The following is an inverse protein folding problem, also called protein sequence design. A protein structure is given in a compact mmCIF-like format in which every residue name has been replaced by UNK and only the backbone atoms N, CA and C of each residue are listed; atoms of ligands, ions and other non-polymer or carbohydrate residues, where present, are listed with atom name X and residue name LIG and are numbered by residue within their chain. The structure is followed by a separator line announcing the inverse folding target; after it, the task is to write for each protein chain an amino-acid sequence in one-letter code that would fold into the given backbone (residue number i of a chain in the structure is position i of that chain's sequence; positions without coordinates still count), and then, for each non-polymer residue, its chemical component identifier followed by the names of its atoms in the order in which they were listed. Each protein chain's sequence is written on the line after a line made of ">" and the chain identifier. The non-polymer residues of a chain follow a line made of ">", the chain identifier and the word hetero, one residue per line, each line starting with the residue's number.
data_IF_115925060090
#
_entry.id   IF_115925060090
#
_cell.length_a   1.000
_cell.length_b   1.000
_cell.length_c   1.000
_cell.angle_alpha   90.00
_cell.angle_beta   90.00
_cell.angle_gamma   90.00
#
_symmetry.space_group_name_H-M   'P 1'
#
loop_
_entity.id
_entity.type
_entity.pdbx_description
1 polymer ?
#
# COMPACT_ATOMS: atom_id res chain seq x y z
N UNK A 1 -37.57 9.63 -71.13
CA UNK A 1 -37.91 10.63 -69.46
C UNK A 1 -37.22 9.23 -69.02
N UNK A 2 -35.35 8.88 -69.13
CA UNK A 2 -34.49 9.80 -68.33
C UNK A 2 -34.96 10.66 -67.00
N UNK A 3 -34.18 10.70 -65.84
CA UNK A 3 -33.16 10.53 -66.00
C UNK A 3 -32.54 10.47 -64.36
N UNK A 4 -31.27 9.64 -64.32
CA UNK A 4 -30.81 9.27 -62.53
C UNK A 4 -30.30 10.42 -62.41
N UNK A 5 -30.33 10.96 -61.64
CA UNK A 5 -29.60 12.15 -61.16
C UNK A 5 -28.59 12.05 -59.86
N UNK A 6 -27.30 10.97 -60.69
CA UNK A 6 -26.45 11.34 -60.35
C UNK A 6 -25.72 12.78 -59.72
N UNK A 7 -25.58 12.99 -58.88
CA UNK A 7 -24.62 14.44 -58.59
C UNK A 7 -23.58 13.87 -56.99
N UNK A 8 -22.26 14.47 -57.57
CA UNK A 8 -21.09 14.10 -56.91
C UNK A 8 -20.95 15.45 -56.16
N UNK A 9 -19.56 14.71 -54.82
CA UNK A 9 -18.41 15.67 -54.50
C UNK A 9 -18.59 17.21 -53.39
N UNK A 10 -17.37 17.17 -52.77
CA UNK A 10 -16.11 16.58 -53.28
C UNK A 10 -15.55 16.11 -52.09
N UNK A 11 -14.50 15.35 -52.60
CA UNK A 11 -13.47 14.40 -51.58
C UNK A 11 -12.66 15.16 -51.09
N UNK A 12 -12.17 15.01 -50.02
CA UNK A 12 -10.11 16.05 -49.62
C UNK A 12 -9.13 14.77 -50.11
N UNK A 13 -8.64 15.90 -50.69
CA UNK A 13 -7.40 15.20 -51.21
C UNK A 13 -6.01 15.97 -51.00
N UNK A 14 -5.01 15.06 -50.64
CA UNK A 14 -3.93 15.20 -49.80
C UNK A 14 -2.70 16.21 -50.44
N UNK A 15 -1.82 16.88 -49.61
CA UNK A 15 -0.58 17.49 -50.26
C UNK A 15 0.97 16.91 -49.20
N UNK A 16 1.56 16.65 -50.33
CA UNK A 16 3.14 15.42 -49.97
C UNK A 16 3.64 16.74 -49.84
N UNK A 17 5.38 16.21 -49.72
CA UNK A 17 6.28 17.69 -49.03
C UNK A 17 7.10 18.44 -49.75
N UNK A 18 7.68 19.39 -48.75
CA UNK A 18 8.49 20.43 -49.78
C UNK A 18 10.07 20.30 -48.55
N UNK A 19 10.87 20.52 -49.83
CA UNK A 19 12.36 20.49 -49.41
C UNK A 19 13.22 21.57 -48.63
N UNK A 20 13.87 21.74 -48.03
CA UNK A 20 15.51 22.52 -47.32
C UNK A 20 15.82 23.48 -48.92
N UNK A 21 16.32 24.58 -47.80
CA UNK A 21 17.35 25.23 -48.24
C UNK A 21 17.86 26.78 -47.60
N UNK A 22 18.60 27.57 -47.16
CA UNK A 22 20.08 27.48 -46.54
C UNK A 22 20.26 28.80 -45.94
N UNK A 23 21.50 28.42 -44.96
CA UNK A 23 22.27 29.38 -44.20
C UNK A 23 23.60 29.02 -43.78
N UNK A 24 24.46 29.85 -43.76
CA UNK A 24 25.91 29.71 -44.18
C UNK A 24 27.05 29.20 -42.94
N UNK A 25 28.29 29.03 -43.41
CA UNK A 25 28.95 28.47 -42.86
C UNK A 25 30.08 29.22 -41.42
N UNK A 26 30.59 29.06 -40.77
CA UNK A 26 32.14 29.60 -40.43
C UNK A 26 32.74 28.40 -39.67
N UNK A 27 34.16 28.63 -39.71
CA UNK A 27 35.20 28.05 -39.80
C UNK A 27 35.70 27.42 -38.25
N UNK A 28 35.92 26.13 -38.27
CA UNK A 28 37.40 25.54 -37.68
C UNK A 28 38.07 25.40 -36.35
N UNK A 29 38.21 24.77 -35.76
CA UNK A 29 39.56 24.24 -34.85
C UNK A 29 38.78 22.81 -34.34
N UNK A 30 39.57 21.82 -34.62
CA UNK A 30 40.75 21.63 -33.83
C UNK A 30 40.70 20.50 -32.81
N UNK A 31 40.40 19.35 -33.41
CA UNK A 31 40.46 17.83 -32.01
C UNK A 31 41.74 18.19 -31.69
N UNK A 32 42.26 18.71 -30.10
CA UNK A 32 43.11 18.70 -29.36
C UNK A 32 43.90 17.63 -28.70
N UNK A 33 44.33 16.18 -29.48
CA UNK A 33 44.35 14.95 -28.91
C UNK A 33 46.03 15.28 -28.61
N UNK A 34 46.31 16.26 -27.14
CA UNK A 34 47.68 16.87 -27.48
C UNK A 34 47.71 16.88 -25.46
N UNK A 35 46.79 16.07 -24.81
CA UNK A 35 46.28 15.97 -23.41
C UNK A 35 46.96 14.77 -22.78
N UNK A 36 46.77 13.59 -23.28
CA UNK A 36 47.10 12.56 -22.79
C UNK A 36 48.69 12.19 -22.51
N UNK A 37 48.71 13.17 -21.25
CA UNK A 37 49.82 12.94 -20.37
C UNK A 37 49.51 11.68 -19.43
N UNK A 38 49.96 10.74 -19.07
CA UNK A 38 50.49 9.41 -18.48
C UNK A 38 49.55 8.66 -17.72
N UNK A 39 49.29 8.01 -18.52
CA UNK A 39 48.13 6.49 -18.11
C UNK A 39 49.54 5.49 -16.86
N UNK A 40 50.81 6.05 -17.14
CA UNK A 40 51.96 4.98 -15.96
C UNK A 40 51.63 4.87 -14.33
N UNK A 41 50.41 5.42 -13.99
CA UNK A 41 50.14 5.99 -12.36
C UNK A 41 49.23 4.74 -12.11
N UNK A 42 48.40 4.26 -13.13
CA UNK A 42 47.43 3.13 -13.04
C UNK A 42 47.67 2.10 -12.33
N UNK A 43 48.85 1.40 -12.78
CA UNK A 43 49.36 0.22 -12.27
C UNK A 43 50.32 0.06 -11.10
N UNK A 44 50.09 0.73 -10.08
CA UNK A 44 50.71 0.38 -8.95
C UNK A 44 49.51 -0.70 -7.97
N UNK A 45 50.10 -1.98 -7.91
CA UNK A 45 49.60 -3.11 -6.98
C UNK A 45 49.18 -2.07 -5.51
N UNK A 46 47.88 -2.76 -4.67
CA UNK A 46 47.25 -2.25 -3.87
C UNK A 46 48.65 -3.50 -3.13
N UNK A 47 49.30 -2.22 -1.85
CA UNK A 47 49.55 -3.10 -0.64
C UNK A 47 48.42 -2.60 0.17
N UNK A 48 48.28 -3.27 1.22
CA UNK A 48 47.30 -3.05 2.53
C UNK A 48 47.96 -2.38 3.21
N UNK A 49 47.58 -0.60 3.15
CA UNK A 49 47.86 0.45 4.31
C UNK A 49 46.07 -0.12 5.11
N UNK A 50 46.94 -0.31 6.39
CA UNK A 50 46.22 -0.26 7.67
C UNK A 50 45.79 1.06 7.93
N UNK A 51 44.65 1.86 7.43
CA UNK A 51 44.23 2.97 7.92
C UNK A 51 42.89 2.78 8.68
N UNK A 52 43.09 3.03 9.97
CA UNK A 52 42.36 3.23 10.59
C UNK A 52 40.98 4.51 10.63
N UNK A 53 40.81 4.31 9.16
CA UNK A 53 39.59 5.86 9.03
C UNK A 53 38.17 5.20 8.67
N UNK A 54 37.32 5.88 9.53
CA UNK A 54 36.13 5.78 9.66
C UNK A 54 35.76 5.63 8.23
N UNK A 55 34.63 4.50 8.09
CA UNK A 55 34.08 3.86 6.78
C UNK A 55 33.74 4.93 6.02
N UNK A 56 34.12 5.27 5.25
CA UNK A 56 33.49 6.69 4.33
C UNK A 56 32.47 6.06 3.09
N UNK A 57 31.19 7.08 3.70
CA UNK A 57 30.18 6.88 2.88
C UNK A 57 30.30 6.79 1.13
N UNK A 58 29.93 5.25 0.77
CA UNK A 58 29.30 5.26 -0.58
C UNK A 58 30.43 4.85 -1.50
N UNK A 59 31.60 4.54 -0.69
CA UNK A 59 32.91 3.41 -1.20
C UNK A 59 32.78 1.95 -0.69
N UNK A 60 32.54 1.21 -1.45
CA UNK A 60 33.10 -0.42 -1.19
C UNK A 60 34.21 -0.42 0.03
N UNK A 61 34.22 -0.76 0.89
CA UNK A 61 35.01 -1.75 1.68
C UNK A 61 35.28 -2.77 2.76
N UNK A 62 36.37 -3.16 2.81
CA UNK A 62 36.10 -4.83 3.39
C UNK A 62 35.70 -4.75 4.94
N UNK A 63 34.77 -5.21 5.78
CA UNK A 63 34.02 -4.77 6.83
C UNK A 63 34.54 -6.45 7.48
N UNK A 64 34.68 -5.96 8.92
CA UNK A 64 34.30 -7.35 9.47
C UNK A 64 33.39 -7.80 9.90
N UNK A 65 32.83 -8.67 9.80
CA UNK A 65 31.89 -10.16 9.54
C UNK A 65 31.50 -9.90 11.09
N UNK A 66 31.86 -9.85 12.48
CA UNK A 66 31.85 -9.33 13.72
C UNK A 66 31.12 -8.31 14.34
N UNK A 67 31.32 -7.27 13.43
CA UNK A 67 30.96 -5.88 13.64
C UNK A 67 29.67 -5.66 12.84
N UNK A 68 28.80 -6.95 12.43
CA UNK A 68 27.56 -6.71 11.45
C UNK A 68 26.56 -7.57 12.02
N UNK A 69 26.02 -6.69 11.98
CA UNK A 69 24.62 -7.49 12.68
C UNK A 69 23.30 -7.69 11.73
N UNK A 70 22.41 -8.83 11.61
CA UNK A 70 21.38 -8.87 10.31
C UNK A 70 19.83 -8.14 11.33
N UNK A 71 19.31 -6.92 10.73
CA UNK A 71 18.23 -6.81 11.13
C UNK A 71 17.65 -7.26 12.06
N UNK A 72 16.64 -7.75 12.74
CA UNK A 72 16.03 -8.40 13.54
C UNK A 72 14.33 -8.08 13.21
N UNK A 73 14.23 -7.21 12.08
CA UNK A 73 12.89 -6.94 11.78
C UNK A 73 13.10 -7.58 9.82
N UNK A 74 14.06 -8.54 9.60
CA UNK A 74 14.19 -8.78 8.20
C UNK A 74 13.06 -9.73 7.76
N UNK A 75 12.28 -9.77 6.89
CA UNK A 75 11.02 -10.67 6.87
C UNK A 75 11.13 -11.92 6.38
N UNK A 76 12.30 -12.17 5.58
CA UNK A 76 12.73 -13.25 5.22
C UNK A 76 13.60 -14.05 6.18
N UNK A 77 12.85 -14.80 7.53
CA UNK A 77 13.96 -15.40 8.01
C UNK A 77 14.02 -16.65 7.66
N UNK A 78 13.27 -17.40 6.60
CA UNK A 78 13.54 -18.73 5.75
C UNK A 78 14.47 -18.80 4.99
N UNK A 79 15.71 -19.36 5.24
CA UNK A 79 16.56 -20.10 3.93
C UNK A 79 16.56 -21.26 3.12
N UNK A 80 16.57 -21.59 2.45
CA UNK A 80 16.65 -22.80 2.07
C UNK A 80 18.13 -23.11 2.11
N UNK A 81 18.27 -24.10 2.89
CA UNK A 81 20.15 -24.43 3.30
C UNK A 81 20.73 -24.85 1.78
N UNK A 82 20.48 -25.35 1.49
CA UNK A 82 21.04 -26.18 -0.30
C UNK A 82 21.62 -24.64 -0.94
N UNK A 83 20.26 -23.98 -1.04
CA UNK A 83 21.22 -22.78 -2.28
C UNK A 83 21.91 -21.96 -1.01
N UNK A 84 21.86 -22.09 0.18
CA UNK A 84 22.82 -20.85 1.29
C UNK A 84 24.33 -21.73 0.98
N UNK A 85 24.45 -23.14 1.29
CA UNK A 85 26.03 -23.95 0.65
C UNK A 85 26.28 -23.60 -0.45
N UNK A 86 25.18 -23.63 -2.13
CA UNK A 86 25.64 -23.48 -2.96
C UNK A 86 26.47 -22.12 -3.34
N UNK A 87 25.55 -21.00 -2.75
CA UNK A 87 26.23 -19.29 -2.76
C UNK A 87 27.66 -19.43 -2.33
N UNK A 88 27.65 -20.15 -0.94
CA UNK A 88 29.00 -19.91 0.16
C UNK A 88 30.02 -20.94 -0.75
N UNK A 89 29.75 -22.48 -1.58
CA UNK A 89 31.06 -22.40 -2.48
C UNK A 89 31.26 -21.36 -3.52
N UNK A 90 30.34 -20.71 -3.95
CA UNK A 90 30.91 -20.02 -4.86
C UNK A 90 31.75 -18.47 -4.51
N UNK A 91 31.07 -18.23 -3.19
CA UNK A 91 31.83 -17.20 -2.24
C UNK A 91 33.52 -17.23 -2.29
N UNK A 92 33.35 -19.28 -1.63
CA UNK A 92 35.01 -19.53 -1.26
C UNK A 92 35.30 -19.37 -2.67
N UNK A 93 35.08 -19.55 -3.63
CA UNK A 93 36.25 -19.36 -4.73
C UNK A 93 36.81 -18.24 -5.65
N UNK A 94 35.26 -17.34 -5.39
CA UNK A 94 35.48 -16.01 -6.25
C UNK A 94 35.42 -14.90 -5.54
N UNK A 95 35.10 -15.19 -4.26
CA UNK A 95 34.67 -13.67 -3.26
C UNK A 95 33.70 -13.26 -3.52
N UNK A 96 32.96 -12.00 -2.42
CA UNK A 96 31.51 -11.98 -2.62
C UNK A 96 31.66 -10.42 -3.98
N UNK A 97 31.13 -10.61 -4.78
CA UNK A 97 30.97 -10.10 -6.03
C UNK A 97 30.62 -8.45 -6.01
N UNK A 98 29.30 -8.87 -5.56
CA UNK A 98 28.69 -7.12 -5.01
C UNK A 98 28.51 -7.08 -3.35
N UNK A 99 29.39 -6.09 -3.50
CA UNK A 99 29.50 -5.79 -2.00
C UNK A 99 27.72 -5.49 -1.13
N UNK A 100 27.64 -5.77 0.18
CA UNK A 100 26.13 -5.61 0.90
C UNK A 100 26.36 -4.37 0.89
N UNK A 101 24.98 -4.00 1.93
CA UNK A 101 24.33 -2.38 1.77
C UNK A 101 24.60 -2.80 3.56
N UNK A 102 24.87 -1.89 4.39
CA UNK A 102 24.89 -1.73 5.92
C UNK A 102 25.16 0.00 5.91
N UNK A 103 24.61 0.24 7.25
CA UNK A 103 24.03 0.96 8.08
C UNK A 103 24.60 1.08 9.40
N UNK A 104 25.33 2.04 9.98
CA UNK A 104 25.47 2.64 11.79
C UNK A 104 24.67 1.68 12.49
N UNK A 105 24.99 1.13 13.57
CA UNK A 105 23.75 0.47 14.49
C UNK A 105 23.40 1.80 15.05
N UNK A 106 22.09 1.84 15.61
CA UNK A 106 21.67 2.87 16.22
C UNK A 106 21.98 3.29 17.94
N UNK A 107 22.22 1.89 18.14
CA UNK A 107 22.62 2.27 20.00
C UNK A 107 23.81 1.21 19.64
N UNK A 108 24.73 1.08 19.25
CA UNK A 108 26.06 0.16 19.12
C UNK A 108 27.49 1.05 18.42
N UNK A 109 28.21 1.87 18.54
CA UNK A 109 28.40 2.55 18.20
C UNK A 109 29.82 1.62 17.96
N UNK A 110 30.12 1.96 16.41
CA UNK A 110 31.18 1.18 15.73
C UNK A 110 30.72 -0.16 15.22
N UNK A 111 29.38 -0.68 15.11
CA UNK A 111 28.90 -2.05 14.68
C UNK A 111 28.24 -1.30 13.49
N UNK A 112 27.20 -2.18 12.63
CA UNK A 112 26.93 -2.06 11.77
C UNK A 112 25.66 -2.93 11.81
N UNK A 113 24.40 -2.43 10.85
CA UNK A 113 23.01 -3.08 10.18
C UNK A 113 22.83 -3.40 9.11
N UNK A 114 22.65 -4.72 8.70
CA UNK A 114 22.32 -4.89 7.15
C UNK A 114 21.55 -4.41 6.66
N UNK A 115 21.96 -3.52 5.60
CA UNK A 115 20.32 -3.37 4.68
C UNK A 115 19.23 -3.81 3.44
N UNK A 116 20.94 -4.37 3.17
CA UNK A 116 20.83 -5.72 1.54
C UNK A 116 22.03 -6.43 2.02
N UNK A 117 21.14 -7.66 1.61
CA UNK A 117 22.81 -8.97 0.89
C UNK A 117 22.56 -9.81 2.43
N UNK A 118 21.69 -10.03 3.51
CA UNK A 118 21.66 -11.36 3.84
C UNK A 118 22.50 -12.41 3.63
N UNK A 119 21.80 -12.91 2.58
CA UNK A 119 22.43 -14.36 1.95
C UNK A 119 23.28 -14.03 1.68
N UNK A 120 24.17 -13.03 1.09
CA UNK A 120 25.66 -13.06 0.74
C UNK A 120 26.57 -13.02 2.37
N UNK A 121 25.61 -12.62 3.59
CA UNK A 121 26.21 -12.16 4.44
C UNK A 121 27.00 -14.00 5.09
N UNK A 122 25.37 -14.70 5.63
CA UNK A 122 25.53 -15.90 6.14
C UNK A 122 25.82 -16.77 5.14
N UNK A 123 26.52 -16.71 3.67
CA UNK A 123 27.11 -17.43 3.16
C UNK A 123 28.27 -17.10 2.62
N UNK A 124 29.06 -16.15 3.54
CA UNK A 124 30.31 -15.94 3.54
C UNK A 124 30.82 -16.10 4.88
N UNK A 125 29.84 -16.26 5.55
CA UNK A 125 30.13 -17.11 7.23
C UNK A 125 30.49 -18.42 6.90
N UNK A 126 29.16 -19.34 5.92
CA UNK A 126 29.78 -20.59 6.11
C UNK A 126 31.13 -21.00 5.21
N UNK A 127 31.08 -20.08 4.12
CA UNK A 127 32.48 -19.98 3.58
C UNK A 127 33.85 -19.49 4.17
N UNK A 128 33.41 -19.39 5.46
CA UNK A 128 34.42 -18.94 6.43
C UNK A 128 34.99 -17.67 6.34
N UNK A 129 34.69 -16.63 5.95
CA UNK A 129 35.18 -15.45 5.62
C UNK A 129 34.94 -14.68 6.89
N UNK A 130 36.14 -13.95 7.39
CA UNK A 130 36.27 -12.66 8.52
C UNK A 130 35.89 -11.48 8.07
N UNK A 131 35.77 -10.99 7.10
CA UNK A 131 35.75 -9.84 6.18
C UNK A 131 34.76 -10.22 4.77
N UNK A 132 34.09 -9.23 4.68
CA UNK A 132 33.03 -8.99 3.77
C UNK A 132 32.77 -7.48 3.10
N UNK A 133 33.25 -7.72 2.04
CA UNK A 133 32.95 -6.02 0.83
C UNK A 133 31.63 -5.24 1.12
N UNK A 134 31.48 -4.27 1.52
CA UNK A 134 30.16 -3.88 2.15
C UNK A 134 30.67 -2.15 1.83
N UNK A 135 29.28 -1.66 1.65
CA UNK A 135 29.23 -0.25 1.19
C UNK A 135 28.34 0.67 2.77
N UNK A 136 28.78 1.30 3.24
CA UNK A 136 28.29 2.14 4.55
C UNK A 136 27.40 3.48 3.63
N UNK A 137 26.21 2.86 3.78
CA UNK A 137 24.88 4.08 3.69
C UNK A 137 24.43 4.65 5.19
N UNK A 138 25.28 5.60 5.12
CA UNK A 138 24.94 6.12 6.46
C UNK A 138 23.34 7.56 6.19
N UNK A 139 23.22 7.61 5.02
CA UNK A 139 21.76 8.29 5.19
C UNK A 139 20.71 7.13 4.90
N UNK A 140 21.13 5.75 4.68
CA UNK A 140 20.17 4.94 4.98
C UNK A 140 19.05 5.19 5.93
N UNK A 141 18.09 5.55 6.24
CA UNK A 141 17.44 5.73 6.93
C UNK A 141 16.42 4.68 7.33
N UNK A 142 15.40 4.06 8.38
CA UNK A 142 14.61 3.27 8.71
C UNK A 142 13.53 3.52 7.85
N UNK A 143 13.28 4.74 7.18
CA UNK A 143 12.28 4.67 6.61
C UNK A 143 12.43 4.17 4.90
N UNK A 144 13.39 4.21 4.05
CA UNK A 144 14.23 3.14 2.90
C UNK A 144 13.77 1.69 3.22
N UNK A 145 13.94 1.56 4.29
CA UNK A 145 13.64 0.36 4.51
C UNK A 145 12.42 0.16 4.46
N UNK A 146 11.36 0.51 4.91
CA UNK A 146 10.10 0.70 5.15
C UNK A 146 9.92 0.77 3.42
N UNK A 147 9.88 2.20 2.57
CA UNK A 147 9.72 2.01 1.78
C UNK A 147 9.86 0.98 0.68
N UNK A 148 11.45 0.01 0.90
CA UNK A 148 11.28 -1.01 -0.06
C UNK A 148 10.65 -1.98 0.53
N UNK A 149 10.51 -2.41 1.95
CA UNK A 149 9.58 -2.93 2.16
C UNK A 149 7.82 -3.55 1.94
N UNK A 150 7.50 -1.80 1.95
CA UNK A 150 6.44 -1.35 1.46
C UNK A 150 6.55 -2.09 -0.29
N UNK A 151 6.70 -1.84 -0.99
CA UNK A 151 7.18 -1.76 -2.57
C UNK A 151 7.01 -3.74 -2.32
N UNK A 152 7.65 -4.34 -2.00
CA UNK A 152 7.79 -5.53 -1.70
C UNK A 152 6.20 -6.39 -1.55
N UNK A 153 5.36 -5.47 -0.91
CA UNK A 153 4.25 -5.91 -0.32
C UNK A 153 4.75 -7.03 0.81
N UNK A 154 5.96 -6.54 1.76
CA UNK A 154 6.52 -7.74 2.15
C UNK A 154 5.80 -6.96 3.64
N UNK A 155 5.67 -6.26 4.25
CA UNK A 155 5.09 -5.36 5.45
C UNK A 155 3.52 -5.70 5.95
N UNK A 156 3.65 -6.28 6.98
CA UNK A 156 2.11 -6.77 7.41
C UNK A 156 1.53 -4.98 8.15
N UNK A 157 0.09 -5.40 8.40
CA UNK A 157 -0.74 -3.81 8.24
C UNK A 157 -0.50 -3.53 10.10
N UNK A 158 0.71 -4.35 10.51
CA UNK A 158 0.77 -4.03 11.97
C UNK A 158 2.18 -3.38 11.86
N UNK A 159 2.78 -4.22 11.35
CA UNK A 159 4.62 -3.05 11.00
C UNK A 159 4.11 -1.84 10.34
N UNK A 160 3.38 -1.39 9.19
CA UNK A 160 3.25 -0.31 8.95
C UNK A 160 2.49 0.38 9.90
N UNK A 161 1.50 -0.21 10.89
CA UNK A 161 1.23 0.88 11.65
C UNK A 161 2.24 0.93 12.91
N UNK A 162 3.02 0.39 13.71
CA UNK A 162 4.21 0.57 14.20
C UNK A 162 5.20 1.31 14.20
N UNK A 163 5.56 1.55 12.60
CA UNK A 163 6.44 2.57 11.98
C UNK A 163 5.60 3.62 11.82
N UNK A 164 4.25 3.94 11.93
CA UNK A 164 3.77 5.29 11.73
C UNK A 164 3.70 6.01 12.97
N UNK A 165 3.26 4.84 14.21
CA UNK A 165 3.46 5.51 15.37
C UNK A 165 4.98 6.11 15.63
N UNK A 166 5.74 5.19 15.55
CA UNK A 166 7.36 5.95 15.43
C UNK A 166 7.56 7.54 15.11
N UNK A 167 7.09 7.40 13.80
CA UNK A 167 7.12 8.76 13.17
C UNK A 167 6.10 9.69 13.82
N UNK A 168 5.01 9.81 14.70
CA UNK A 168 4.13 10.16 15.41
C UNK A 168 4.50 10.69 15.94
N UNK A 169 5.73 9.80 16.64
CA UNK A 169 6.44 10.09 18.52
C UNK A 169 7.36 11.20 17.94
N UNK A 170 7.47 11.00 16.85
CA UNK A 170 9.16 12.22 16.40
C UNK A 170 8.45 13.65 15.81
N UNK A 171 6.63 13.42 16.08
CA UNK A 171 6.26 14.56 15.77
C UNK A 171 5.81 14.87 14.27
N UNK A 172 6.20 14.12 13.55
CA UNK A 172 6.25 14.00 12.13
C UNK A 172 4.56 13.69 11.83
N UNK A 173 3.86 15.12 10.87
CA UNK A 173 2.54 14.84 10.54
C UNK A 173 2.07 13.58 9.12
N UNK A 174 1.44 13.22 9.88
CA UNK A 174 0.78 11.93 8.78
C UNK A 174 0.97 12.10 7.71
N UNK A 175 0.97 13.54 7.28
CA UNK A 175 0.89 14.29 4.90
C UNK A 175 2.19 13.63 5.00
N UNK A 176 3.16 14.21 6.02
CA UNK A 176 5.09 13.78 5.21
C UNK A 176 5.75 12.66 5.22
N UNK A 177 4.72 11.72 6.45
CA UNK A 177 4.70 9.81 6.53
C UNK A 177 4.30 9.62 5.38
N UNK A 178 3.23 10.14 4.61
CA UNK A 178 2.29 9.70 3.67
C UNK A 178 3.03 9.58 2.19
N UNK A 179 3.61 11.10 2.50
CA UNK A 179 4.91 11.27 1.39
C UNK A 179 6.11 10.72 1.16
N UNK A 180 6.72 10.19 2.60
CA UNK A 180 7.83 9.56 2.51
C UNK A 180 7.59 8.53 2.26
N UNK A 181 6.39 8.02 2.12
CA UNK A 181 6.35 5.88 2.28
C UNK A 181 5.95 6.00 0.95
N UNK A 182 5.25 7.07 0.24
CA UNK A 182 5.07 6.71 -1.52
C UNK A 182 3.34 6.37 -0.82
N UNK A 183 2.82 6.79 0.13
CA UNK A 183 1.20 6.31 0.03
C UNK A 183 0.29 7.56 -0.27
N UNK A 184 -1.48 6.88 0.29
CA UNK A 184 -1.80 8.51 0.39
C UNK A 184 -2.42 8.73 1.97
N UNK A 185 -2.85 9.91 2.00
CA UNK A 185 -3.32 10.32 3.73
C UNK A 185 -4.21 9.41 4.07
N UNK A 186 -5.11 8.69 3.71
CA UNK A 186 -6.36 8.02 3.74
C UNK A 186 -5.21 6.63 4.04
N UNK A 187 -4.31 6.32 3.26
CA UNK A 187 -3.49 5.25 4.06
C UNK A 187 -2.88 4.71 5.26
N UNK A 188 -2.25 6.04 5.57
CA UNK A 188 -1.67 6.58 6.99
C UNK A 188 -2.27 6.50 8.09
N UNK A 189 -3.56 6.94 7.42
CA UNK A 189 -5.13 7.23 8.83
C UNK A 189 -5.04 5.76 8.71
N UNK A 190 -5.61 5.26 8.01
CA UNK A 190 -6.41 4.00 8.01
C UNK A 190 -5.15 3.15 8.79
N UNK A 191 -3.98 2.97 8.65
CA UNK A 191 -3.46 2.14 9.78
C UNK A 191 -2.59 2.85 11.19
N UNK A 192 -2.83 4.01 11.15
CA UNK A 192 -2.63 4.76 12.71
C UNK A 192 -3.55 4.24 13.29
N UNK A 193 -4.60 4.25 12.75
CA UNK A 193 -6.06 3.66 13.58
C UNK A 193 -5.48 2.18 14.37
N UNK A 194 -4.87 1.47 13.94
CA UNK A 194 -4.54 0.48 14.19
C UNK A 194 -4.02 0.41 15.40
N UNK A 195 -2.96 1.58 15.56
CA UNK A 195 -2.66 1.89 17.02
C UNK A 195 -3.15 1.97 18.10
N UNK A 196 -3.98 2.01 18.30
CA UNK A 196 -5.47 2.63 19.10
C UNK A 196 -6.98 1.94 18.84
N UNK A 197 -6.75 0.77 19.20
CA UNK A 197 -8.43 0.01 18.77
C UNK A 197 -8.65 -0.56 19.96
N UNK A 198 -10.12 -0.31 19.90
CA UNK A 198 -11.27 -0.93 21.04
C UNK A 198 -10.90 -2.21 21.16
N UNK A 199 -11.10 -2.32 22.74
CA UNK A 199 -10.77 -3.91 22.72
C UNK A 199 -11.54 -4.70 21.99
N UNK A 200 -13.01 -4.94 22.10
CA UNK A 200 -13.57 -5.99 21.03
C UNK A 200 -12.97 -6.42 19.74
N UNK A 201 -12.49 -4.94 19.15
CA UNK A 201 -12.10 -4.65 17.48
C UNK A 201 -10.42 -5.20 17.58
N UNK A 202 -9.61 -4.90 19.06
CA UNK A 202 -8.51 -5.11 19.07
C UNK A 202 -8.15 -7.02 18.82
N UNK A 203 -9.23 -7.59 19.64
CA UNK A 203 -9.27 -8.91 19.75
C UNK A 203 -8.85 -9.75 18.44
N UNK A 204 -10.74 -8.56 17.82
CA UNK A 204 -10.36 -9.38 16.20
C UNK A 204 -9.11 -9.25 15.17
N UNK A 205 -8.46 -8.02 15.03
CA UNK A 205 -6.96 -8.30 14.70
C UNK A 205 -5.95 -8.90 15.24
N UNK A 206 -5.89 -9.08 16.27
CA UNK A 206 -4.73 -9.99 16.69
C UNK A 206 -4.99 -11.53 16.83
N UNK A 207 -6.80 -11.92 17.08
CA UNK A 207 -6.58 -13.23 16.36
C UNK A 207 -7.19 -13.19 15.24
N UNK A 208 -6.27 -12.67 14.39
CA UNK A 208 -6.52 -12.40 12.73
C UNK A 208 -7.52 -12.97 11.81
N UNK A 209 -8.63 -13.24 12.64
CA UNK A 209 -10.15 -12.96 12.13
C UNK A 209 -10.49 -12.13 11.29
N UNK A 210 -10.12 -11.17 10.94
CA UNK A 210 -9.85 -9.93 10.29
C UNK A 210 -8.90 -9.15 9.81
N UNK A 211 -8.05 -9.18 8.88
CA UNK A 211 -6.61 -8.47 8.31
C UNK A 211 -7.05 -7.48 7.42
N UNK A 212 -8.46 -7.39 6.75
CA UNK A 212 -8.46 -5.92 6.33
C UNK A 212 -8.85 -4.87 7.02
N UNK A 213 -7.57 -4.23 6.74
CA UNK A 213 -7.25 -2.71 7.37
C UNK A 213 -8.76 -1.94 6.76
N UNK A 214 -9.45 -1.90 6.16
CA UNK A 214 -10.46 -0.94 5.85
C UNK A 214 -11.69 -0.90 6.80
N UNK A 215 -11.67 -2.49 6.75
CA UNK A 215 -13.55 -3.62 7.54
C UNK A 215 -12.81 -3.23 8.91
N UNK A 216 -11.37 -3.57 9.41
CA UNK A 216 -11.03 -3.02 10.63
C UNK A 216 -11.28 -1.18 11.07
N UNK A 217 -11.24 -0.39 10.03
CA UNK A 217 -12.00 1.03 10.43
C UNK A 217 -12.77 1.62 10.20
N UNK A 218 -14.10 0.16 9.24
CA UNK A 218 -15.09 0.37 9.81
C UNK A 218 -15.89 0.19 10.56
N UNK A 219 -15.12 -0.80 11.31
CA UNK A 219 -16.17 -1.06 12.78
C UNK A 219 -15.58 -0.16 13.78
N UNK A 220 -14.22 0.45 13.47
CA UNK A 220 -14.11 1.59 14.71
C UNK A 220 -15.27 2.94 14.93
N UNK A 221 -15.49 2.93 13.35
CA UNK A 221 -15.96 4.12 13.33
C UNK A 221 -17.85 3.53 13.66
N UNK A 222 -18.03 2.20 13.39
CA UNK A 222 -19.36 2.35 13.89
C UNK A 222 -19.62 2.38 15.54
N UNK A 223 -18.40 1.51 16.32
CA UNK A 223 -17.72 1.03 17.63
C UNK A 223 -18.11 2.80 18.19
N UNK A 224 -17.50 3.59 17.47
CA UNK A 224 -17.75 4.76 18.35
C UNK A 224 -19.09 5.62 18.17
N UNK A 225 -20.15 5.10 17.95
CA UNK A 225 -21.22 5.34 17.79
C UNK A 225 -22.43 4.58 18.13
N UNK A 226 -21.83 3.37 18.26
CA UNK A 226 -22.76 1.98 18.65
C UNK A 226 -21.68 0.78 19.15
N UNK A 227 -20.87 0.94 20.58
CA UNK A 227 -20.11 0.51 21.09
C UNK A 227 -21.12 -1.15 21.70
N UNK A 228 -21.86 -0.89 22.42
CA UNK A 228 -22.50 -2.10 22.99
C UNK A 228 -23.15 -2.96 21.19
N UNK A 229 -23.71 -2.23 20.69
CA UNK A 229 -24.35 -3.22 19.52
C UNK A 229 -23.08 -3.80 18.55
N UNK A 230 -22.43 -3.26 18.28
CA UNK A 230 -20.57 -3.70 17.55
C UNK A 230 -19.94 -5.08 18.43
N UNK A 231 -20.01 -4.40 19.74
CA UNK A 231 -19.68 -5.32 20.80
C UNK A 231 -19.86 -6.90 20.67
N UNK A 232 -21.46 -6.73 20.33
CA UNK A 232 -22.61 -8.09 20.97
C UNK A 232 -22.35 -8.59 19.40
N UNK A 233 -22.26 -7.78 18.36
CA UNK A 233 -21.91 -8.15 16.88
C UNK A 233 -20.39 -9.13 16.88
N UNK A 234 -19.69 -8.88 17.38
CA UNK A 234 -18.11 -9.23 17.10
C UNK A 234 -17.57 -10.38 18.08
N UNK A 235 -18.85 -10.52 19.75
CA UNK A 235 -19.15 -11.63 19.99
C UNK A 235 -19.36 -13.23 20.00
N UNK A 236 -20.03 -13.10 19.05
CA UNK A 236 -20.21 -14.36 17.80
C UNK A 236 -18.89 -14.60 17.09
N UNK A 237 -18.47 -16.01 17.81
CA UNK A 237 -17.50 -16.50 17.28
C UNK A 237 -17.35 -16.96 15.65
N UNK A 238 -18.93 -17.42 15.17
CA UNK A 238 -19.22 -17.89 13.59
C UNK A 238 -19.29 -16.53 12.95
N UNK A 239 -19.61 -15.35 13.54
CA UNK A 239 -19.43 -14.56 12.72
C UNK A 239 -18.43 -14.16 11.78
N UNK A 240 -18.83 -14.38 10.31
CA UNK A 240 -17.66 -13.70 9.10
C UNK A 240 -17.76 -12.15 9.35
N UNK A 241 -16.11 -11.91 9.21
CA UNK A 241 -16.19 -10.19 8.75
C UNK A 241 -15.60 -9.79 7.42
N UNK A 242 -16.95 -9.21 7.00
CA UNK A 242 -16.60 -9.39 5.21
C UNK A 242 -17.31 -7.65 5.00
N UNK A 243 -17.03 -7.00 3.64
CA UNK A 243 -17.50 -6.09 3.94
C UNK A 243 -19.24 -6.06 3.40
N UNK A 244 -19.92 -7.13 3.03
CA UNK A 244 -21.06 -7.31 3.39
C UNK A 244 -21.97 -7.23 4.43
N UNK A 245 -21.28 -8.30 5.07
CA UNK A 245 -21.92 -8.24 6.82
C UNK A 245 -21.27 -6.94 7.46
N UNK A 246 -20.29 -6.48 7.86
CA UNK A 246 -19.72 -4.97 7.88
C UNK A 246 -20.76 -3.86 7.42
N UNK A 247 -21.30 -4.21 6.43
CA UNK A 247 -22.23 -3.37 5.99
C UNK A 247 -23.95 -3.58 6.24
N UNK A 248 -24.27 -4.78 6.86
CA UNK A 248 -25.50 -5.29 7.05
C UNK A 248 -25.22 -4.22 8.66
N UNK A 249 -24.06 -5.02 9.38
CA UNK A 249 -24.42 -4.00 10.69
C UNK A 249 -24.78 -2.96 10.65
N UNK A 250 -23.91 -2.16 9.63
CA UNK A 250 -24.03 -0.49 9.66
C UNK A 250 -25.55 -0.25 9.39
N UNK A 251 -26.37 -0.89 8.29
CA UNK A 251 -27.60 -0.56 7.92
C UNK A 251 -28.50 -0.98 9.40
N UNK A 252 -28.20 -1.86 10.01
CA UNK A 252 -29.29 -2.17 11.43
C UNK A 252 -28.87 -1.80 12.28
N UNK A 253 -27.70 -0.83 12.46
CA UNK A 253 -27.08 0.12 13.97
C UNK A 253 -27.49 1.36 13.43
N UNK A 254 -28.06 1.79 12.15
CA UNK A 254 -28.53 3.15 11.84
C UNK A 254 -29.70 3.08 11.48
N UNK A 255 -30.70 2.49 11.46
CA UNK A 255 -32.07 2.05 10.82
C UNK A 255 -32.83 2.12 12.52
N UNK A 256 -32.24 2.30 13.80
CA UNK A 256 -32.61 2.50 14.88
C UNK A 256 -33.46 1.08 14.87
N UNK A 257 -32.43 -0.42 15.89
CA UNK A 257 -32.66 -1.50 15.98
C UNK A 257 -32.20 -1.84 17.40
N UNK A 258 -31.30 -0.66 18.32
CA UNK A 258 -31.40 -1.02 19.61
C UNK A 258 -32.33 0.30 20.29
N UNK A 259 -33.09 -0.04 21.02
CA UNK A 259 -33.68 1.16 22.33
C UNK A 259 -32.83 0.94 23.06
N UNK A 260 -31.65 1.93 23.22
CA UNK A 260 -31.16 2.25 24.85
C UNK A 260 -31.95 2.48 25.88
N UNK A 261 -33.12 1.48 26.34
CA UNK A 261 -33.45 1.96 27.87
C UNK A 261 -32.55 0.51 28.75
N UNK A 262 -32.53 1.36 29.88
CA UNK A 262 -32.21 0.68 31.07
C UNK A 262 -30.51 -0.01 30.74
N UNK A 263 -29.59 0.45 31.56
CA UNK A 263 -29.42 1.55 33.09
C UNK A 263 -28.36 1.71 33.70
N UNK A 264 -28.05 3.13 34.02
CA UNK A 264 -26.99 3.35 34.93
C UNK A 264 -26.60 4.58 35.23
N UNK A 265 -28.04 4.62 36.79
CA UNK A 265 -27.51 5.46 37.29
C UNK A 265 -26.05 5.34 38.47
N UNK A 266 -25.31 6.99 37.70
CA UNK A 266 -24.55 7.21 38.68
C UNK A 266 -24.42 8.47 38.53
N UNK A 267 -24.91 8.82 39.77
CA UNK A 267 -24.42 10.35 40.13
C UNK A 267 -22.66 10.51 40.90
N UNK A 268 -22.29 11.60 39.96
CA UNK A 268 -21.24 11.91 40.76
C UNK A 268 -20.25 13.23 39.74
N UNK A 269 -20.60 14.47 40.81
CA UNK A 269 -20.13 15.73 40.73
C UNK A 269 -18.82 16.27 40.06
N UNK A 270 -18.55 16.92 39.18
CA UNK A 270 -17.98 17.57 39.67
C UNK A 270 -16.23 17.96 38.57
N UNK A 271 -16.33 19.29 37.79
CA UNK A 271 -15.78 20.21 37.60
C UNK A 271 -14.63 20.39 36.11
N UNK A 272 -14.52 21.49 35.43
CA UNK A 272 -13.54 22.35 34.79
C UNK A 272 -13.81 22.40 33.31
N UNK A 273 -13.95 22.84 32.83
CA UNK A 273 -14.02 23.09 31.03
C UNK A 273 -12.50 23.16 30.62
N UNK A 274 -11.96 22.57 29.36
CA UNK A 274 -11.41 24.16 28.53
C UNK A 274 -12.25 23.98 27.02
N UNK A 275 -11.99 25.46 26.76
CA UNK A 275 -13.05 25.63 25.82
C UNK A 275 -13.06 24.68 23.90
N UNK A 276 -13.38 24.82 23.44
CA UNK A 276 -13.58 23.84 21.90
C UNK A 276 -12.80 25.05 20.95
N UNK A 277 -12.26 24.78 19.79
CA UNK A 277 -11.55 25.22 19.03
C UNK A 277 -12.72 25.45 17.92
N UNK A 278 -13.64 26.52 17.22
CA UNK A 278 -14.36 26.44 16.92
C UNK A 278 -14.49 25.79 15.32
N UNK A 279 -15.28 24.92 15.11
CA UNK A 279 -15.57 23.78 13.77
C UNK A 279 -16.10 24.41 13.14
N UNK A 280 -16.01 24.93 11.45
CA UNK A 280 -16.94 25.30 10.33
C UNK A 280 -18.20 24.01 10.42
N UNK A 281 -19.64 24.27 10.72
CA UNK A 281 -20.32 24.04 10.20
C UNK A 281 -20.60 24.25 9.20
N UNK A 282 -20.59 22.39 7.94
CA UNK A 282 -20.84 22.15 6.77
C UNK A 282 -22.36 22.15 6.74
N UNK A 283 -23.35 22.73 6.62
CA UNK A 283 -24.57 22.48 6.25
C UNK A 283 -24.77 21.14 5.61
N UNK A 284 -25.27 20.93 6.48
CA UNK A 284 -26.13 18.96 5.89
C UNK A 284 -27.51 19.68 4.90
N UNK A 285 -27.19 19.52 3.79
CA UNK A 285 -28.40 19.50 2.54
C UNK A 285 -29.18 18.78 2.90
N UNK A 286 -30.65 19.49 3.28
CA UNK A 286 -31.99 18.42 3.88
C UNK A 286 -31.63 17.56 2.46
N UNK A 287 -32.27 16.08 2.50
CA UNK A 287 -32.53 14.84 1.68
C UNK A 287 -33.77 15.55 0.67
N UNK A 288 -33.57 15.44 -0.57
CA UNK A 288 -34.51 16.21 -0.88
C UNK A 288 -35.15 14.73 -1.51
N UNK A 289 -36.79 14.96 -1.10
CA UNK A 289 -37.84 13.98 -1.07
C UNK A 289 -37.96 13.01 -2.01
N UNK A 290 -38.36 13.86 -3.00
CA UNK A 290 -37.88 13.45 -4.66
C UNK A 290 -37.19 12.71 -5.38
N UNK A 291 -35.92 12.48 -4.65
CA UNK A 291 -34.24 11.81 -5.39
C UNK A 291 -34.12 10.78 -3.77
N UNK A 292 -34.04 9.85 -4.87
CA UNK A 292 -33.83 8.31 -4.46
C UNK A 292 -31.94 8.41 -4.36
N UNK A 293 -30.94 8.32 -3.24
CA UNK A 293 -29.54 8.49 -3.30
C UNK A 293 -29.11 7.21 -4.01
N UNK A 294 -29.93 6.29 -4.04
CA UNK A 294 -29.58 4.85 -4.25
C UNK A 294 -30.70 3.66 -4.95
N UNK A 295 -31.21 3.95 -6.12
CA UNK A 295 -32.33 2.98 -6.72
C UNK A 295 -31.40 1.51 -6.25
N UNK A 296 -32.33 0.99 -5.77
CA UNK A 296 -32.48 -0.83 -5.72
C UNK A 296 -33.85 -0.90 -6.60
N UNK A 297 -33.80 -1.18 -8.33
CA UNK A 297 -35.09 -2.27 -8.85
C UNK A 297 -34.94 -3.48 -8.72
N UNK A 298 -36.26 -4.11 -7.58
CA UNK A 298 -36.79 -5.11 -6.87
C UNK A 298 -37.40 -6.06 -8.52
N UNK A 299 -36.87 -7.17 -8.79
CA UNK A 299 -37.65 -7.99 -10.04
C UNK A 299 -38.29 -9.30 -9.16
N UNK A 300 -39.16 -9.77 -10.01
CA UNK A 300 -39.56 -11.14 -10.21
C UNK A 300 -38.84 -11.92 -11.53
N UNK A 301 -38.17 -12.76 -11.65
CA UNK A 301 -37.82 -13.73 -12.57
C UNK A 301 -38.35 -15.41 -12.13
N UNK A 302 -38.52 -16.02 -13.58
CA UNK A 302 -39.07 -17.03 -12.92
C UNK A 302 -40.20 -17.66 -11.62
N UNK A 303 -41.16 -16.27 -10.99
CA UNK A 303 -41.52 -16.77 -10.01
C UNK A 303 -41.02 -16.34 -8.94
N UNK A 304 -39.77 -16.13 -8.97
CA UNK A 304 -38.41 -16.01 -8.01
C UNK A 304 -38.11 -14.21 -8.04
N UNK A 305 -38.60 -14.08 -6.21
CA UNK A 305 -38.32 -12.36 -5.89
C UNK A 305 -36.21 -12.50 -5.99
N UNK A 306 -35.98 -11.51 -6.82
CA UNK A 306 -34.63 -10.76 -6.48
C UNK A 306 -34.67 -9.22 -6.99
N UNK A 307 -33.18 -9.23 -6.94
CA UNK A 307 -32.66 -7.45 -7.55
C UNK A 307 -31.91 -7.24 -8.88
N UNK A 308 -31.91 -6.33 -9.72
CA UNK A 308 -30.77 -5.89 -11.20
C UNK A 308 -29.72 -5.55 -10.35
N UNK A 309 -28.40 -5.89 -10.56
CA UNK A 309 -27.38 -5.32 -10.56
C UNK A 309 -26.89 -4.30 -11.42
N UNK A 310 -27.27 -3.63 -11.15
CA UNK A 310 -26.96 -2.44 -12.26
C UNK A 310 -25.57 -1.52 -12.29
N UNK A 311 -24.31 -2.28 -11.43
CA UNK A 311 -23.38 -2.29 -11.59
C UNK A 311 -22.52 -3.18 -12.06
N UNK A 312 -22.84 -4.12 -12.71
CA UNK A 312 -22.23 -5.45 -13.89
C UNK A 312 -22.53 -5.04 -15.42
N UNK A 313 -22.06 -4.93 -16.58
CA UNK A 313 -22.14 -5.18 -17.76
C UNK A 313 -22.65 -6.18 -18.36
N UNK A 314 -24.11 -6.02 -18.94
CA UNK A 314 -24.76 -8.08 -19.52
C UNK A 314 -24.00 -7.88 -20.94
N UNK A 315 -23.66 -9.20 -21.74
CA UNK A 315 -23.23 -9.48 -22.58
C UNK A 315 -23.81 -9.33 -23.58
N UNK A 316 -25.34 -8.88 -23.22
CA UNK A 316 -26.02 -8.33 -24.99
C UNK A 316 -26.83 -7.56 -24.71
N UNK A 317 -27.54 -6.74 -25.55
CA UNK A 317 -28.74 -5.38 -25.29
C UNK A 317 -29.88 -6.28 -25.15
N UNK A 318 -30.56 -5.92 -23.61
CA UNK A 318 -31.44 -6.63 -23.54
C UNK A 318 -31.38 -8.09 -22.40
N UNK A 319 -30.49 -7.76 -22.04
CA UNK A 319 -30.03 -9.05 -20.61
C UNK A 319 -30.18 -8.01 -19.94
N UNK A 320 -29.70 -8.37 -18.62
CA UNK A 320 -29.06 -8.04 -16.99
C UNK A 320 -28.64 -8.97 -15.83
N UNK A 321 -27.71 -8.86 -15.17
CA UNK A 321 -27.10 -9.52 -14.41
C UNK A 321 -28.37 -8.91 -13.24
N UNK A 322 -28.95 -10.50 -12.40
CA UNK A 322 -29.79 -10.37 -11.20
C UNK A 322 -29.16 -10.98 -10.41
N UNK A 323 -29.39 -10.81 -9.04
CA UNK A 323 -29.28 -11.71 -7.42
C UNK A 323 -30.66 -11.91 -6.99
N UNK A 324 -30.55 -13.20 -7.23
CA UNK A 324 -31.70 -13.89 -6.35
C UNK A 324 -31.82 -13.22 -4.84
N UNK A 325 -33.17 -13.08 -3.67
CA UNK A 325 -32.95 -12.78 -2.37
C UNK A 325 -33.12 -14.36 -1.61
N UNK A 326 -32.80 -15.38 -2.23
CA UNK A 326 -33.35 -16.16 -1.48
C UNK A 326 -31.92 -17.23 -1.01
N UNK A 327 -31.02 -17.40 -1.99
CA UNK A 327 -29.88 -18.13 -2.15
C UNK A 327 -28.73 -16.93 -2.47
N UNK A 328 -29.34 -15.67 -2.51
CA UNK A 328 -28.00 -14.80 -3.33
C UNK A 328 -27.32 -15.10 -4.45
N UNK A 329 -27.85 -15.81 -5.37
CA UNK A 329 -26.97 -16.91 -6.70
C UNK A 329 -27.17 -15.37 -7.56
N UNK A 330 -26.46 -15.22 -8.38
CA UNK A 330 -25.59 -13.89 -9.41
C UNK A 330 -25.82 -15.06 -11.04
N UNK A 331 -26.40 -14.33 -11.69
CA UNK A 331 -26.59 -14.85 -12.79
C UNK A 331 -26.63 -13.78 -14.06
N UNK A 332 -26.88 -14.14 -14.91
CA UNK A 332 -27.63 -12.93 -16.52
C UNK A 332 -28.87 -13.61 -16.95
N UNK A 333 -29.75 -12.71 -17.06
CA UNK A 333 -31.13 -13.40 -17.36
C UNK A 333 -31.16 -12.45 -18.70
N UNK A 334 -32.38 -13.05 -19.74
CA UNK A 334 -33.18 -11.86 -20.58
C UNK A 334 -33.86 -10.88 -19.63
N UNK A 335 -34.25 -9.48 -19.83
CA UNK A 335 -35.29 -8.71 -19.33
C UNK A 335 -36.77 -9.10 -19.83
N UNK A 336 -36.66 -10.11 -21.21
CA UNK A 336 -38.29 -10.47 -21.11
C UNK A 336 -38.85 -11.01 -20.29
N UNK A 337 -37.99 -11.86 -19.33
CA UNK A 337 -38.10 -13.32 -18.68
C UNK A 337 -38.64 -12.10 -17.27
N UNK A 338 -37.97 -11.17 -17.19
CA UNK A 338 -37.89 -10.40 -15.63
C UNK A 338 -39.26 -9.79 -16.07
N UNK A 339 -39.82 -9.55 -14.65
CA UNK A 339 -40.89 -8.67 -14.18
C UNK A 339 -40.20 -7.86 -13.32
N UNK A 340 -40.59 -6.80 -13.86
CA UNK A 340 -40.45 -5.28 -12.39
C UNK A 340 -41.35 -4.90 -11.16
N UNK A 341 -40.56 -5.42 -10.31
CA UNK A 341 -41.93 -5.52 -8.99
C UNK A 341 -41.53 -3.91 -8.35
N UNK A 342 -40.85 -3.46 -8.23
CA UNK A 342 -40.65 -1.81 -6.93
C UNK A 342 -39.67 -1.25 -7.32
N UNK A 343 -39.68 -0.13 -6.95
CA UNK A 343 -37.96 0.71 -6.88
C UNK A 343 -38.27 1.31 -5.47
N UNK A 344 -36.74 0.83 -4.74
CA UNK A 344 -36.73 1.34 -3.41
C UNK A 344 -35.52 2.01 -3.41
N UNK A 345 -35.02 3.10 -2.14
CA UNK A 345 -33.76 3.31 -2.01
C UNK A 345 -33.46 2.19 -1.01
N UNK A 346 -31.41 1.72 -1.43
CA UNK A 346 -30.86 1.25 -0.42
C UNK A 346 -29.63 1.42 -0.33
#
# INVERSE_FOLDING_TARGET
>A
MADQTDDQKPAAKPAKPARRKPVDAQQGSGLGIAGLGDLSGLLSDPTPSSDNGAPVSGKAAELPMDLIEEDPHQPRTHFDQASLEEMAGTIALRGVKTPISVRPHPDHDGRFIINHGARRFRASGIAGKTMIPAFVDGDYTESDQVIENLQRDALTAREIAEYIGRELAKKVKKGDIAKQIGKSNAYVTQHAALLDLPDPIAEIFQSERCRDVTLINELVGLYKKHPDGVTDWLADEEQEITRGTVRLLKEFLTSGGIDDNEGGSGEGEGDQDPEPPVTKEKEEKEADPDKLKKAIVIVQHTGRPGRLLLNRRPSNEGASWLKYDDDGSEFEADLTDVRLVSVIEG
#
